data_IF_965222701733
#
_entry.id   IF_965222701733
#
_cell.length_a   1.000
_cell.length_b   1.000
_cell.length_c   1.000
_cell.angle_alpha   90.00
_cell.angle_beta   90.00
_cell.angle_gamma   90.00
#
_symmetry.space_group_name_H-M   'P 1'
#
loop_
_entity.id
_entity.type
_entity.pdbx_description
1 polymer ?
#
# COMPACT_ATOMS: atom_id res chain seq x y z
N UNK A 1 -35.42 14.08 3.92
CA UNK A 1 -35.32 13.39 4.79
C UNK A 1 -34.61 12.04 3.21
N UNK A 2 -33.38 12.52 3.08
CA UNK A 2 -32.37 11.62 2.22
C UNK A 2 -31.49 10.66 2.76
N UNK A 3 -32.22 9.26 3.01
CA UNK A 3 -31.29 7.91 3.68
C UNK A 3 -29.96 7.78 3.07
N UNK A 4 -28.98 7.91 4.41
CA UNK A 4 -27.94 8.14 3.86
C UNK A 4 -27.39 6.93 3.05
N UNK A 5 -27.35 6.61 1.27
CA UNK A 5 -27.04 6.09 0.66
C UNK A 5 -25.49 5.51 0.78
N UNK A 6 -24.67 6.12 1.20
CA UNK A 6 -23.00 5.81 1.46
C UNK A 6 -22.94 4.85 2.72
N UNK A 7 -23.88 5.50 4.03
CA UNK A 7 -23.68 4.65 5.20
C UNK A 7 -24.50 3.30 4.52
N UNK A 8 -25.74 3.12 3.91
CA UNK A 8 -26.12 1.81 3.66
C UNK A 8 -25.18 0.95 2.79
N UNK A 9 -24.00 1.43 1.93
CA UNK A 9 -23.57 0.90 0.87
C UNK A 9 -21.72 0.61 1.87
N UNK A 10 -22.16 1.42 3.07
CA UNK A 10 -20.85 0.85 4.36
C UNK A 10 -21.36 -0.18 4.68
N UNK A 11 -22.86 -0.32 5.59
CA UNK A 11 -23.37 -1.36 6.31
C UNK A 11 -23.81 -2.60 5.30
N UNK A 12 -23.47 -2.67 3.89
CA UNK A 12 -23.96 -3.37 2.96
C UNK A 12 -22.17 -4.30 2.64
N UNK A 13 -21.46 -3.47 2.63
CA UNK A 13 -19.78 -4.20 2.63
C UNK A 13 -19.89 -5.26 3.55
N UNK A 14 -20.14 -6.43 2.86
CA UNK A 14 -19.75 -7.92 4.10
C UNK A 14 -18.36 -8.04 4.08
N UNK A 15 -17.84 -7.39 5.02
CA UNK A 15 -16.46 -7.36 5.39
C UNK A 15 -16.67 -8.73 6.10
N UNK A 16 -16.14 -9.93 5.25
CA UNK A 16 -16.16 -11.41 5.74
C UNK A 16 -15.14 -11.41 7.18
N UNK A 17 -15.04 -10.26 7.86
CA UNK A 17 -14.02 -10.81 8.83
C UNK A 17 -14.90 -9.38 10.10
N UNK A 18 -15.63 -9.56 11.15
CA UNK A 18 -16.46 -8.84 11.74
C UNK A 18 -15.60 -7.35 12.38
N UNK A 19 -13.92 -7.50 11.95
CA UNK A 19 -13.17 -6.36 12.08
C UNK A 19 -12.99 -5.20 11.01
N UNK A 20 -13.75 -3.82 11.28
CA UNK A 20 -13.41 -2.94 10.42
C UNK A 20 -12.79 -2.11 10.08
N UNK A 21 -11.24 -2.61 8.82
CA UNK A 21 -10.64 -1.59 9.44
C UNK A 21 -10.71 -0.76 8.15
N UNK A 22 -10.23 0.67 8.53
CA UNK A 22 -10.56 2.23 8.13
C UNK A 22 -9.65 2.61 6.80
N UNK A 23 -8.33 1.41 6.43
CA UNK A 23 -7.30 1.36 5.48
C UNK A 23 -7.56 0.01 4.58
N UNK A 24 -9.61 0.02 4.88
CA UNK A 24 -9.54 -1.40 3.76
C UNK A 24 -11.44 -0.28 3.29
N UNK A 25 -11.54 1.02 3.34
CA UNK A 25 -12.65 1.67 3.17
C UNK A 25 -12.66 1.86 1.56
N UNK A 26 -13.34 1.75 0.82
CA UNK A 26 -13.37 2.11 -0.64
C UNK A 26 -13.02 3.63 -1.12
N UNK A 27 -13.65 4.71 -0.25
CA UNK A 27 -13.44 6.09 -0.20
C UNK A 27 -11.74 6.32 0.53
N UNK A 28 -10.94 5.23 0.69
CA UNK A 28 -9.83 5.80 2.07
C UNK A 28 -8.78 6.41 1.02
N UNK A 29 -8.97 6.58 0.00
CA UNK A 29 -7.49 7.29 -0.74
C UNK A 29 -8.51 8.84 -1.01
N UNK A 30 -9.72 8.91 -0.89
CA UNK A 30 -10.21 10.62 -0.83
C UNK A 30 -10.05 10.92 -0.33
N UNK A 31 -10.07 10.07 1.49
CA UNK A 31 -10.28 10.24 2.96
C UNK A 31 -8.52 10.59 3.62
N UNK A 32 -7.67 10.02 2.57
CA UNK A 32 -6.40 10.34 2.95
C UNK A 32 -5.51 11.77 3.44
N UNK A 33 -5.98 12.76 2.09
CA UNK A 33 -5.73 13.89 2.56
C UNK A 33 -6.39 14.48 4.12
N UNK A 34 -7.46 14.40 4.57
CA UNK A 34 -7.62 14.66 5.86
C UNK A 34 -7.62 14.11 6.97
N UNK A 35 -7.27 13.01 6.63
CA UNK A 35 -6.50 12.16 7.61
C UNK A 35 -4.74 12.75 7.87
N UNK A 36 -3.93 12.84 6.93
CA UNK A 36 -2.92 13.04 6.88
C UNK A 36 -2.90 14.85 7.59
N UNK A 37 -3.81 15.78 7.63
CA UNK A 37 -3.66 16.64 7.93
C UNK A 37 -4.17 16.73 9.04
N UNK A 38 -5.07 15.84 9.53
CA UNK A 38 -4.76 15.26 11.27
C UNK A 38 -4.12 15.05 12.02
N UNK A 39 -3.37 14.02 11.33
CA UNK A 39 -2.22 13.31 11.64
C UNK A 39 -0.54 14.22 11.93
N UNK A 40 -0.84 15.09 10.77
CA UNK A 40 0.11 16.07 10.84
C UNK A 40 -0.04 17.04 12.56
N UNK A 41 -1.87 17.74 12.59
CA UNK A 41 -2.24 18.23 13.54
C UNK A 41 -1.86 17.32 15.13
N UNK A 42 -1.51 16.10 15.14
CA UNK A 42 -1.46 15.54 16.33
C UNK A 42 -0.34 15.12 16.09
N UNK A 43 0.89 15.15 15.40
CA UNK A 43 2.41 15.10 15.66
C UNK A 43 2.84 16.67 15.90
N UNK A 44 2.30 17.18 15.63
CA UNK A 44 2.73 19.21 16.20
C UNK A 44 1.83 18.98 17.47
N UNK A 45 0.67 18.47 18.22
CA UNK A 45 0.59 18.84 19.12
C UNK A 45 1.51 17.74 20.49
N UNK A 46 2.10 16.80 19.57
CA UNK A 46 2.69 15.88 20.40
C UNK A 46 4.08 16.76 21.21
N UNK A 47 4.30 17.95 20.67
CA UNK A 47 5.18 18.62 20.86
C UNK A 47 5.02 19.91 21.74
N UNK A 48 5.65 19.81 23.02
CA UNK A 48 4.95 20.78 24.07
C UNK A 48 6.00 22.61 23.44
N UNK A 49 6.58 22.42 22.46
CA UNK A 49 7.59 23.81 22.11
C UNK A 49 7.91 23.62 20.63
N UNK A 50 7.61 24.76 19.85
CA UNK A 50 7.59 24.73 18.28
C UNK A 50 9.06 24.05 18.03
N UNK A 51 8.82 23.38 16.91
CA UNK A 51 10.49 22.25 16.41
C UNK A 51 10.18 22.43 14.97
N UNK A 52 10.93 22.04 14.27
CA UNK A 52 11.25 22.40 12.87
C UNK A 52 10.55 21.72 11.49
N UNK A 53 9.90 22.00 10.95
CA UNK A 53 8.62 21.38 9.92
C UNK A 53 9.05 20.34 9.82
N UNK A 54 10.14 19.43 9.39
CA UNK A 54 10.92 18.19 9.13
C UNK A 54 10.51 17.37 10.45
N UNK A 55 10.52 17.42 11.86
CA UNK A 55 10.19 17.07 13.08
C UNK A 55 8.83 16.78 12.79
N UNK A 56 8.08 17.60 12.69
CA UNK A 56 6.76 17.01 12.51
C UNK A 56 6.30 15.92 11.85
N UNK A 57 6.78 16.19 10.01
CA UNK A 57 6.45 15.42 9.31
C UNK A 57 6.99 13.86 9.31
N UNK A 58 8.36 13.97 10.00
CA UNK A 58 8.82 12.59 10.85
C UNK A 58 8.26 11.59 12.32
N UNK A 59 7.13 12.71 12.61
CA UNK A 59 6.80 12.13 13.64
C UNK A 59 4.91 12.00 13.27
N UNK A 60 4.40 12.63 12.39
CA UNK A 60 3.44 12.28 11.27
C UNK A 60 3.73 11.12 10.36
N UNK A 61 4.47 10.80 10.23
CA UNK A 61 4.62 9.37 9.12
C UNK A 61 4.77 7.92 10.20
N UNK A 62 5.41 8.56 11.23
CA UNK A 62 5.23 7.47 12.49
C UNK A 62 4.07 7.08 12.91
N UNK A 63 3.02 8.47 13.25
CA UNK A 63 1.75 7.98 13.67
C UNK A 63 1.32 7.42 12.48
N UNK A 64 1.10 7.87 11.56
CA UNK A 64 0.62 7.32 10.63
C UNK A 64 1.21 5.52 10.15
N UNK A 65 2.52 4.92 10.19
CA UNK A 65 2.81 3.64 10.51
C UNK A 65 2.46 2.80 11.14
N UNK A 66 2.34 3.27 12.89
CA UNK A 66 1.91 2.92 13.46
C UNK A 66 0.16 2.58 13.45
N UNK A 67 -0.26 3.61 13.27
CA UNK A 67 -1.53 3.30 13.16
C UNK A 67 -1.89 2.46 11.55
N UNK A 68 -1.30 2.09 11.13
CA UNK A 68 -1.44 1.50 10.04
C UNK A 68 -1.11 -0.12 10.09
N UNK A 69 0.47 -0.10 11.03
CA UNK A 69 0.45 -1.48 10.94
C UNK A 69 0.33 -2.37 12.47
N UNK A 70 -0.08 -1.94 13.35
CA UNK A 70 -0.97 -2.03 14.15
C UNK A 70 -2.27 -2.76 14.07
N UNK A 71 -3.23 -1.94 12.83
CA UNK A 71 -4.79 -2.13 12.84
C UNK A 71 -4.64 -3.62 12.29
N UNK A 72 -3.61 -3.10 11.17
CA UNK A 72 -3.42 -4.53 10.10
C UNK A 72 -3.08 -5.69 11.15
N UNK A 73 -2.22 -5.77 11.98
CA UNK A 73 -2.27 -6.90 12.59
C UNK A 73 -2.96 -7.34 13.61
N UNK A 74 -3.89 -6.70 14.44
CA UNK A 74 -4.86 -6.80 15.12
C UNK A 74 -6.12 -7.60 14.19
N UNK A 75 -6.29 -6.88 13.16
CA UNK A 75 -7.03 -7.71 12.06
C UNK A 75 -7.01 -9.10 11.80
N UNK A 76 -5.89 -9.22 11.29
CA UNK A 76 -4.79 -10.48 10.97
C UNK A 76 -4.98 -11.41 12.13
N UNK A 77 -4.33 -11.02 13.14
CA UNK A 77 -4.77 -11.63 14.23
C UNK A 77 -6.02 -12.25 14.98
N UNK A 78 -7.05 -11.39 14.69
CA UNK A 78 -8.69 -11.95 14.78
C UNK A 78 -8.87 -11.35 16.13
N UNK A 79 -7.88 -10.77 17.09
CA UNK A 79 -7.42 -11.19 18.74
C UNK A 79 -6.27 -10.13 19.21
N UNK A 80 -6.30 -10.40 20.38
CA UNK A 80 -5.12 -9.70 21.08
C UNK A 80 -4.54 -10.56 21.80
N UNK A 81 -3.30 -10.73 22.57
CA UNK A 81 -2.66 -11.95 23.13
C UNK A 81 -2.03 -10.59 24.81
N UNK A 82 -2.23 -11.36 25.36
CA UNK A 82 -2.37 -10.85 26.75
C UNK A 82 -0.91 -9.55 27.32
N UNK A 83 -0.01 -10.26 26.44
CA UNK A 83 1.16 -9.19 26.51
C UNK A 83 1.12 -7.81 25.57
N UNK A 84 0.19 -7.70 24.46
CA UNK A 84 -0.22 -6.46 23.67
C UNK A 84 -1.28 -5.33 24.30
N UNK A 85 -1.72 -5.91 25.58
CA UNK A 85 -2.70 -5.33 26.55
C UNK A 85 -2.45 -3.52 26.65
N UNK A 86 -1.44 -3.41 26.77
CA UNK A 86 -0.92 -1.95 26.62
C UNK A 86 -0.71 -1.06 24.75
N UNK A 87 0.19 -1.89 24.27
CA UNK A 87 -0.53 -1.23 23.07
C UNK A 87 -1.77 -1.44 22.22
N UNK A 88 -3.00 -2.24 22.41
CA UNK A 88 -3.95 -2.75 21.72
C UNK A 88 -4.53 -1.08 22.30
N UNK A 89 -4.52 -0.48 23.88
CA UNK A 89 -5.27 0.61 24.32
C UNK A 89 -4.50 1.56 23.73
N UNK A 90 -3.09 1.90 23.54
CA UNK A 90 -2.31 3.05 22.74
C UNK A 90 -2.81 3.19 21.53
N UNK A 91 -3.48 2.10 20.60
CA UNK A 91 -3.71 2.28 19.81
C UNK A 91 -5.52 2.82 19.44
N UNK A 92 -6.02 2.60 20.35
CA UNK A 92 -7.04 2.63 20.46
C UNK A 92 -7.79 4.22 21.01
N UNK A 93 -6.14 5.05 21.90
CA UNK A 93 -6.03 6.19 22.13
C UNK A 93 -5.75 6.92 21.09
N UNK A 94 -5.23 6.60 20.26
CA UNK A 94 -4.68 7.03 18.90
C UNK A 94 -5.59 7.32 17.92
N UNK A 95 -6.68 6.44 17.73
CA UNK A 95 -7.68 6.59 17.29
C UNK A 95 -8.50 7.61 17.82
N UNK A 96 -8.60 7.68 18.75
CA UNK A 96 -9.66 8.46 19.93
C UNK A 96 -9.05 9.93 19.35
N UNK A 97 -7.76 10.17 19.70
CA UNK A 97 -7.02 11.22 18.99
C UNK A 97 -7.27 11.97 17.94
N UNK A 98 -7.29 11.05 16.78
CA UNK A 98 -7.58 11.09 15.65
C UNK A 98 -9.13 11.65 15.29
N UNK A 99 -9.86 10.90 15.74
CA UNK A 99 -11.47 11.26 15.77
C UNK A 99 -11.30 12.48 15.92
N UNK A 100 -10.92 13.08 17.57
CA UNK A 100 -11.18 14.08 17.89
C UNK A 100 -10.92 15.60 16.86
N UNK A 101 -9.39 15.44 16.78
CA UNK A 101 -8.66 16.04 15.82
C UNK A 101 -9.67 16.40 14.32
N UNK A 102 -10.53 15.64 13.55
CA UNK A 102 -11.14 15.37 12.72
C UNK A 102 -12.51 16.37 12.99
N UNK A 103 -13.00 15.71 14.26
CA UNK A 103 -13.93 16.23 14.77
C UNK A 103 -14.24 17.71 14.72
N UNK A 104 -13.27 18.44 15.38
CA UNK A 104 -12.73 19.93 15.49
C UNK A 104 -12.89 20.65 14.18
N UNK A 105 -12.57 20.15 13.19
CA UNK A 105 -13.33 21.52 12.00
C UNK A 105 -14.22 21.92 12.15
N UNK A 106 -14.22 22.98 11.88
CA UNK A 106 -15.36 23.72 11.67
C UNK A 106 -16.75 23.75 10.50
N UNK A 107 -16.39 23.28 9.54
CA UNK A 107 -17.25 22.74 8.15
C UNK A 107 -17.02 21.05 8.84
N UNK A 108 -18.17 20.22 8.74
CA UNK A 108 -18.26 19.06 8.93
C UNK A 108 -19.13 18.70 7.30
N UNK A 109 -18.91 18.28 6.56
CA UNK A 109 -20.15 17.88 5.53
C UNK A 109 -19.76 16.34 5.52
N UNK A 110 -20.38 15.52 4.19
CA UNK A 110 -21.21 13.93 4.37
C UNK A 110 -19.68 13.90 4.25
N UNK A 111 -18.44 14.55 3.45
CA UNK A 111 -17.26 13.45 3.45
C UNK A 111 -16.41 13.81 4.91
N UNK A 112 -16.49 14.55 5.82
CA UNK A 112 -16.06 14.33 7.27
C UNK A 112 -16.80 13.63 7.85
N UNK A 113 -17.90 13.57 7.23
CA UNK A 113 -18.91 12.25 8.50
C UNK A 113 -18.59 10.88 7.76
N UNK A 114 -18.11 11.00 6.45
CA UNK A 114 -18.15 9.42 6.17
C UNK A 114 -16.37 9.12 6.90
N UNK A 115 -15.68 10.07 7.00
CA UNK A 115 -13.98 10.03 7.33
C UNK A 115 -14.40 9.33 9.21
N UNK A 116 -15.13 10.45 9.62
CA UNK A 116 -15.45 9.96 11.01
C UNK A 116 -16.22 8.85 11.28
N UNK A 117 -16.80 7.75 10.76
CA UNK A 117 -17.85 7.10 10.75
C UNK A 117 -16.56 5.64 10.43
N UNK A 118 -15.67 5.81 9.75
CA UNK A 118 -14.77 4.74 8.93
C UNK A 118 -13.91 4.62 10.32
N UNK A 119 -12.90 5.97 10.75
CA UNK A 119 -12.07 5.79 11.95
C UNK A 119 -12.54 5.14 13.01
N UNK A 120 -14.10 5.84 13.26
CA UNK A 120 -15.60 5.42 14.85
C UNK A 120 -15.10 3.75 14.36
N UNK A 121 -15.66 3.38 13.18
CA UNK A 121 -15.85 1.48 13.29
C UNK A 121 -14.29 0.84 13.53
N UNK A 122 -13.09 1.31 12.83
CA UNK A 122 -12.27 0.86 13.60
C UNK A 122 -11.78 0.81 14.85
N UNK A 123 -11.78 1.42 15.49
CA UNK A 123 -11.82 2.14 16.85
C UNK A 123 -12.79 0.61 17.65
N UNK A 124 -13.86 0.83 17.12
CA UNK A 124 -15.13 -0.20 17.79
C UNK A 124 -14.44 -1.62 17.53
N UNK A 125 -14.12 -2.02 16.18
CA UNK A 125 -13.87 -3.09 16.05
C UNK A 125 -12.25 -3.61 16.60
N UNK A 126 -11.50 -2.60 17.12
CA UNK A 126 -10.09 -2.92 18.35
C UNK A 126 -10.68 -3.05 19.74
N UNK A 127 -11.91 -2.10 20.07
CA UNK A 127 -12.21 -2.75 21.22
C UNK A 127 -13.46 -3.93 21.29
N UNK A 128 -13.48 -4.48 20.60
CA UNK A 128 -13.92 -6.00 20.95
C UNK A 128 -13.58 -7.16 20.21
N UNK A 129 -12.32 -6.59 19.80
CA UNK A 129 -11.68 -7.68 19.97
C UNK A 129 -11.32 -8.89 21.14
N UNK A 130 -11.53 -10.21 20.83
CA UNK A 130 -11.34 -11.25 21.87
C UNK A 130 -9.40 -11.48 22.44
N UNK A 131 -9.71 -11.57 23.64
CA UNK A 131 -8.41 -12.01 24.20
C UNK A 131 -7.91 -13.51 23.35
N UNK A 132 -7.04 -13.64 22.97
CA UNK A 132 -5.93 -15.37 22.50
C UNK A 132 -5.42 -15.48 23.48
N UNK A 133 -4.99 -16.83 23.90
CA UNK A 133 -4.11 -17.74 25.00
C UNK A 133 -2.70 -17.43 24.26
N UNK A 134 -1.44 -17.17 25.02
CA UNK A 134 0.21 -17.09 24.74
C UNK A 134 0.81 -15.83 24.40
N UNK A 135 1.41 -15.50 23.83
CA UNK A 135 1.87 -14.47 23.20
C UNK A 135 2.23 -14.25 21.98
N UNK A 136 1.82 -12.82 21.55
CA UNK A 136 2.28 -12.24 20.47
C UNK A 136 3.02 -11.32 20.19
N UNK A 137 3.84 -10.93 18.85
CA UNK A 137 4.57 -10.03 18.17
C UNK A 137 4.07 -8.34 18.82
N UNK A 138 5.22 -8.04 19.33
CA UNK A 138 5.03 -6.43 19.52
C UNK A 138 4.96 -5.65 19.10
N UNK A 139 4.59 -4.41 18.19
CA UNK A 139 4.78 -3.42 17.63
C UNK A 139 6.17 -3.43 18.37
N UNK A 140 7.13 -3.08 16.89
CA UNK A 140 8.34 -2.07 17.14
C UNK A 140 8.75 -0.91 16.42
N UNK A 141 9.04 0.06 16.56
CA UNK A 141 8.93 1.52 15.73
C UNK A 141 9.85 1.37 14.91
N UNK A 142 10.75 0.48 14.93
CA UNK A 142 12.12 0.85 14.03
C UNK A 142 12.23 -0.36 12.91
N UNK A 143 11.22 -1.00 13.03
CA UNK A 143 10.84 -2.32 12.16
C UNK A 143 10.77 -1.97 10.78
N UNK A 144 11.15 -2.43 9.66
CA UNK A 144 11.08 -1.81 8.29
C UNK A 144 9.81 -2.46 7.78
N UNK A 145 9.02 -2.14 6.73
CA UNK A 145 7.97 -2.29 6.13
C UNK A 145 7.84 -3.58 5.67
N UNK A 146 7.45 -4.61 6.19
CA UNK A 146 7.61 -6.00 5.44
C UNK A 146 6.35 -6.61 4.99
N UNK A 147 6.21 -7.12 3.82
CA UNK A 147 4.48 -7.57 3.46
C UNK A 147 4.22 -8.45 4.42
N UNK A 148 3.08 -8.04 3.87
CA UNK A 148 2.13 -9.28 5.03
C UNK A 148 1.67 -10.61 4.81
N UNK A 149 2.19 -11.46 5.44
CA UNK A 149 1.99 -13.17 5.03
C UNK A 149 0.79 -13.52 4.69
N UNK A 150 0.40 -13.81 3.28
CA UNK A 150 -0.35 -14.85 2.60
C UNK A 150 -1.45 -14.08 2.24
N UNK A 151 -0.78 -12.05 2.04
CA UNK A 151 -1.49 -11.59 1.27
C UNK A 151 -1.16 -11.61 -0.07
N UNK A 152 -1.90 -10.65 -1.45
CA UNK A 152 -1.90 -10.79 -2.26
C UNK A 152 -0.41 -10.51 -2.92
N UNK A 153 -0.10 -9.03 -2.03
CA UNK A 153 1.25 -8.64 -2.77
C UNK A 153 2.67 -10.00 -2.11
N UNK A 154 2.05 -10.44 -0.93
CA UNK A 154 3.12 -11.50 -0.19
C UNK A 154 3.20 -12.88 -1.18
N UNK A 155 2.11 -13.26 -1.90
CA UNK A 155 1.79 -14.10 -2.65
C UNK A 155 2.39 -14.11 -4.42
N UNK A 156 2.41 -12.60 -4.69
CA UNK A 156 2.97 -12.73 -6.11
C UNK A 156 4.62 -12.14 -5.87
N UNK A 157 4.82 -11.39 -4.78
CA UNK A 157 6.31 -11.65 -4.00
C UNK A 157 7.10 -13.01 -4.33
N UNK A 158 6.03 -14.38 -3.57
CA UNK A 158 6.77 -15.45 -3.54
C UNK A 158 7.25 -15.56 -4.57
N UNK A 159 5.89 -15.77 -5.63
CA UNK A 159 6.24 -16.31 -7.16
C UNK A 159 7.07 -15.62 -7.94
N UNK A 160 7.70 -14.58 -7.77
CA UNK A 160 8.61 -13.74 -8.71
C UNK A 160 9.91 -13.93 -8.07
N UNK A 161 10.20 -14.21 -6.34
CA UNK A 161 11.66 -14.34 -6.28
C UNK A 161 12.24 -15.74 -6.54
N UNK A 162 11.43 -16.46 -6.86
CA UNK A 162 11.69 -17.95 -7.41
C UNK A 162 13.06 -18.47 -7.90
N UNK A 163 13.63 -17.87 -8.78
CA UNK A 163 14.87 -17.97 -9.30
C UNK A 163 15.81 -17.25 -8.22
N UNK A 164 15.48 -16.35 -7.58
CA UNK A 164 16.49 -15.79 -6.69
C UNK A 164 16.49 -16.34 -4.98
N UNK A 165 15.68 -17.59 -5.07
CA UNK A 165 15.83 -18.47 -3.58
C UNK A 165 17.59 -19.58 -3.94
N UNK A 166 18.29 -19.12 -2.89
CA UNK A 166 19.46 -20.04 -2.29
C UNK A 166 18.61 -21.59 -2.58
N UNK A 167 17.81 -21.96 -1.92
CA UNK A 167 17.11 -23.14 -1.88
C UNK A 167 15.60 -22.36 -2.02
N UNK A 168 15.33 -23.17 -3.55
CA UNK A 168 14.18 -23.32 -4.52
C UNK A 168 12.83 -23.73 -3.26
N UNK A 169 13.31 -24.59 -2.31
CA UNK A 169 12.09 -25.18 -1.84
C UNK A 169 11.45 -24.69 -0.35
N UNK A 170 13.09 -23.60 0.06
CA UNK A 170 12.83 -22.61 1.29
C UNK A 170 11.57 -21.66 1.57
N UNK A 171 11.53 -21.07 2.64
CA UNK A 171 10.76 -19.73 2.49
C UNK A 171 11.69 -18.38 1.70
N UNK A 172 10.87 -17.10 1.62
CA UNK A 172 11.42 -16.28 1.68
C UNK A 172 11.62 -15.54 3.17
N UNK A 173 13.32 -15.86 3.27
CA UNK A 173 13.38 -15.03 4.76
C UNK A 173 14.75 -14.33 3.47
N UNK A 174 15.55 -13.75 4.11
CA UNK A 174 16.57 -12.49 3.87
C UNK A 174 18.03 -13.26 3.93
N UNK A 175 18.16 -14.82 4.68
CA UNK A 175 19.23 -15.89 4.50
C UNK A 175 19.06 -16.39 3.45
N UNK A 176 17.73 -16.54 2.90
CA UNK A 176 17.69 -17.83 1.69
C UNK A 176 17.61 -16.84 0.40
N UNK A 177 17.47 -16.12 0.29
CA UNK A 177 17.43 -14.65 -1.18
C UNK A 177 18.72 -14.44 -0.93
N UNK A 178 18.89 -14.19 -2.41
CA UNK A 178 20.13 -13.30 -3.39
C UNK A 178 20.17 -12.38 -3.16
N UNK A 179 21.26 -10.93 -3.43
CA UNK A 179 20.83 -9.75 -2.96
C UNK A 179 20.46 -9.36 -4.36
N UNK A 180 19.97 -9.45 -5.67
CA UNK A 180 18.86 -9.54 -6.42
C UNK A 180 17.36 -9.87 -6.37
N UNK A 181 17.66 -10.67 -5.43
CA UNK A 181 16.11 -11.54 -4.87
C UNK A 181 15.33 -10.63 -3.71
N UNK A 182 16.54 -9.69 -2.75
CA UNK A 182 16.28 -9.12 -2.02
C UNK A 182 16.09 -7.42 -2.60
N UNK A 183 16.72 -7.44 -3.13
CA UNK A 183 16.55 -5.99 -4.28
C UNK A 183 14.52 -5.84 -4.39
N UNK A 184 14.10 -6.66 -4.96
CA UNK A 184 13.13 -7.28 -5.79
C UNK A 184 11.96 -7.32 -4.04
N UNK A 185 12.38 -7.85 -3.15
CA UNK A 185 11.21 -8.33 -2.36
C UNK A 185 11.00 -6.73 -1.36
N UNK A 186 12.01 -5.61 -1.22
CA UNK A 186 12.14 -4.35 -1.05
C UNK A 186 11.66 -3.44 -2.19
N UNK A 187 11.39 -4.22 -3.46
CA UNK A 187 10.74 -3.01 -4.63
C UNK A 187 9.14 -3.23 -4.47
N UNK A 188 9.01 -4.58 -4.10
CA UNK A 188 7.55 -5.26 -3.99
C UNK A 188 6.76 -4.60 -2.82
N UNK A 189 7.82 -4.56 -1.27
CA UNK A 189 7.44 -3.85 -0.05
C UNK A 189 6.80 -2.10 -0.71
N UNK A 190 7.75 -1.61 -1.55
CA UNK A 190 7.56 -0.23 -1.79
C UNK A 190 6.55 -0.11 -2.42
N UNK A 191 6.14 -1.28 -3.49
CA UNK A 191 5.06 -0.61 -4.57
C UNK A 191 3.47 -1.02 -3.74
N UNK A 192 3.83 -2.11 -2.46
CA UNK A 192 2.66 -2.23 -1.87
C UNK A 192 2.22 -0.81 -0.90
N UNK A 193 2.77 -0.21 -0.32
CA UNK A 193 2.22 0.88 0.47
C UNK A 193 2.66 2.29 -0.63
N UNK A 194 2.82 2.16 -1.67
CA UNK A 194 3.47 3.29 -2.59
C UNK A 194 1.97 4.56 -2.69
N UNK A 195 1.93 5.33 -2.55
CA UNK A 195 1.11 6.24 -3.09
C UNK A 195 1.34 6.85 -4.61
N UNK A 196 0.82 5.80 -5.33
CA UNK A 196 1.12 5.83 -7.39
C UNK A 196 0.57 7.19 -7.46
N UNK A 197 -0.43 8.10 -7.37
CA UNK A 197 -0.84 9.43 -7.76
C UNK A 197 0.46 10.18 -7.21
N UNK A 198 0.52 10.46 -5.83
CA UNK A 198 1.35 11.25 -5.85
C UNK A 198 2.70 11.11 -5.88
N UNK A 199 2.81 10.09 -6.28
CA UNK A 199 4.30 9.45 -7.14
C UNK A 199 4.38 9.83 -8.62
N UNK A 200 3.41 9.74 -9.46
CA UNK A 200 3.02 10.56 -10.76
C UNK A 200 3.09 11.82 -10.54
N UNK A 201 2.47 12.64 -9.63
CA UNK A 201 2.21 13.79 -9.46
C UNK A 201 3.41 14.71 -9.32
N UNK A 202 4.18 13.97 -8.92
CA UNK A 202 5.58 14.62 -8.56
C UNK A 202 6.78 14.86 -9.42
N UNK A 203 6.19 13.39 -10.50
CA UNK A 203 7.11 13.43 -12.00
C UNK A 203 6.68 14.52 -12.70
N UNK A 204 5.10 14.65 -12.56
CA UNK A 204 4.40 15.69 -13.49
C UNK A 204 5.20 17.33 -13.06
N UNK A 205 5.23 17.57 -11.93
CA UNK A 205 5.98 19.28 -11.18
C UNK A 205 7.41 18.69 -11.88
N UNK A 206 8.08 17.79 -11.54
CA UNK A 206 9.68 17.69 -12.02
C UNK A 206 9.95 18.05 -13.77
N UNK A 207 8.93 17.65 -14.91
CA UNK A 207 8.67 18.02 -16.06
C UNK A 207 8.52 19.35 -15.93
N UNK A 208 7.56 19.79 -15.38
CA UNK A 208 7.12 21.49 -15.49
C UNK A 208 8.48 22.36 -15.29
N UNK A 209 8.71 21.63 -13.90
CA UNK A 209 10.21 22.73 -13.76
C UNK A 209 11.62 22.37 -14.69
N UNK A 210 11.62 21.61 -15.25
CA UNK A 210 12.59 21.13 -16.99
C UNK A 210 11.69 21.91 -17.78
N UNK A 211 10.56 22.11 -18.14
CA UNK A 211 9.92 23.07 -18.66
C UNK A 211 9.87 24.17 -19.04
N UNK A 212 10.01 24.67 -17.68
CA UNK A 212 10.21 26.42 -17.52
C UNK A 212 11.58 27.07 -17.11
N UNK A 213 12.90 25.68 -16.99
CA UNK A 213 14.54 26.13 -16.97
C UNK A 213 14.83 26.77 -18.27
N UNK A 214 15.19 28.00 -18.02
CA UNK A 214 16.01 29.05 -19.16
C UNK A 214 17.24 28.84 -19.64
N UNK A 215 17.35 28.76 -20.82
CA UNK A 215 19.00 29.21 -21.52
C UNK A 215 19.28 27.06 -21.43
N UNK A 216 18.68 26.43 -21.64
CA UNK A 216 18.86 24.60 -22.30
C UNK A 216 18.87 25.09 -23.41
N UNK A 217 19.22 24.39 -24.30
CA UNK A 217 19.61 23.68 -25.74
C UNK A 217 18.59 22.58 -26.20
N UNK A 218 18.16 22.35 -26.92
CA UNK A 218 17.56 21.43 -26.95
C UNK A 218 17.85 19.89 -26.85
N UNK A 219 19.46 19.63 -26.40
CA UNK A 219 19.67 17.91 -26.70
C UNK A 219 19.60 18.30 -24.95
N UNK A 220 20.30 19.84 -24.52
CA UNK A 220 19.73 19.56 -22.63
C UNK A 220 18.58 19.54 -22.42
N UNK A 221 17.32 19.68 -22.63
CA UNK A 221 16.18 19.83 -22.45
C UNK A 221 15.77 18.33 -22.59
N UNK A 222 16.07 17.40 -23.96
CA UNK A 222 15.69 16.57 -23.92
C UNK A 222 16.69 15.43 -23.20
N UNK A 223 17.32 15.46 -22.69
CA UNK A 223 18.47 14.91 -21.98
C UNK A 223 17.65 15.23 -20.55
N UNK A 224 17.29 16.00 -19.93
CA UNK A 224 16.52 16.29 -18.74
C UNK A 224 15.31 15.36 -18.48
N UNK A 225 14.53 15.57 -19.66
CA UNK A 225 13.08 14.62 -19.63
C UNK A 225 13.25 13.90 -19.62
N UNK A 226 14.30 13.27 -20.62
CA UNK A 226 14.25 11.43 -20.70
C UNK A 226 14.58 11.08 -19.24
N UNK A 227 16.10 11.45 -18.61
CA UNK A 227 16.07 11.49 -17.40
C UNK A 227 15.26 11.15 -16.27
N UNK A 228 14.22 12.08 -16.29
CA UNK A 228 12.92 12.37 -15.64
C UNK A 228 12.05 10.98 -15.81
N UNK A 229 11.83 11.08 -16.95
CA UNK A 229 11.10 9.64 -17.50
C UNK A 229 11.48 8.36 -17.44
N UNK A 230 12.86 8.54 -17.20
CA UNK A 230 14.00 7.07 -17.17
C UNK A 230 13.34 6.70 -15.14
N UNK A 231 13.94 8.19 -14.30
CA UNK A 231 13.43 7.48 -12.93
C UNK A 231 12.36 7.53 -12.41
N UNK A 232 11.06 7.61 -12.97
CA UNK A 232 9.67 8.06 -13.00
C UNK A 232 9.13 6.21 -13.46
N UNK A 233 10.16 5.42 -14.62
CA UNK A 233 9.21 4.71 -15.16
C UNK A 233 8.97 3.31 -14.26
N UNK A 234 9.37 3.23 -13.60
CA UNK A 234 8.73 1.85 -12.27
C UNK A 234 7.50 2.23 -12.33
N UNK A 235 6.56 3.42 -12.58
CA UNK A 235 5.50 3.12 -12.91
C UNK A 235 4.50 2.42 -13.48
N UNK A 236 5.16 1.44 -14.40
CA UNK A 236 4.70 0.97 -15.05
C UNK A 236 4.33 -0.91 -14.68
N UNK A 237 4.73 -0.98 -13.08
CA UNK A 237 4.53 -1.96 -12.34
C UNK A 237 3.14 -1.27 -11.79
N UNK A 238 2.60 -0.69 -11.72
CA UNK A 238 1.52 -0.22 -10.80
C UNK A 238 0.40 -0.62 -11.68
N UNK A 239 0.15 -0.70 -12.90
CA UNK A 239 -0.22 -1.30 -14.28
C UNK A 239 -0.33 -2.79 -13.94
N UNK A 240 0.73 -3.44 -14.13
CA UNK A 240 1.27 -4.58 -14.14
C UNK A 240 0.65 -5.40 -12.93
N UNK A 241 0.24 -4.69 -11.42
CA UNK A 241 0.06 -5.02 -10.43
C UNK A 241 -1.86 -5.33 -10.02
N UNK A 242 -2.32 -3.57 -10.83
CA UNK A 242 -3.49 -3.82 -10.75
C UNK A 242 -4.04 -4.25 -11.88
N UNK A 243 -3.83 -5.15 -13.04
CA UNK A 243 -4.17 -6.01 -13.98
C UNK A 243 -3.81 -7.42 -13.40
N UNK A 244 -3.08 -7.56 -12.81
CA UNK A 244 -2.90 -9.10 -11.96
C UNK A 244 -3.96 -9.75 -10.97
N UNK A 245 -3.98 -7.78 -10.27
CA UNK A 245 -5.10 -8.29 -9.01
C UNK A 245 -6.64 -8.40 -9.46
N UNK A 246 -6.91 -7.52 -10.61
CA UNK A 246 -7.92 -7.39 -11.02
C UNK A 246 -8.55 -8.97 -12.20
N UNK A 247 -7.37 -9.45 -12.56
CA UNK A 247 -7.97 -11.17 -13.25
C UNK A 247 -7.75 -11.63 -12.10
N UNK A 248 -6.80 -11.58 -11.05
CA UNK A 248 -7.28 -12.48 -9.45
C UNK A 248 -8.42 -12.55 -9.79
N UNK A 249 -9.13 -11.29 -9.45
CA UNK A 249 -10.08 -11.17 -8.43
C UNK A 249 -11.15 -11.85 -9.56
N UNK A 250 -10.93 -11.80 -10.55
CA UNK A 250 -12.23 -13.09 -11.71
C UNK A 250 -12.15 -14.34 -11.64
N UNK A 251 -11.16 -14.60 -11.43
CA UNK A 251 -11.01 -16.12 -10.93
C UNK A 251 -11.51 -16.13 -9.66
N UNK A 252 -11.72 -15.60 -8.81
CA UNK A 252 -11.63 -15.99 -7.11
C UNK A 252 -13.39 -15.27 -6.66
N UNK A 253 -13.62 -14.61 -7.13
CA UNK A 253 -14.85 -13.55 -6.62
C UNK A 253 -16.16 -14.19 -7.84
N UNK A 254 -17.43 -14.42 -7.27
CA UNK A 254 -17.82 -14.79 -6.05
C UNK A 254 -17.93 -15.88 -5.63
N UNK A 255 -17.05 -17.22 -6.19
CA UNK A 255 -17.09 -18.26 -5.65
C UNK A 255 -16.50 -18.90 -4.38
N UNK A 256 -15.23 -18.22 -4.29
CA UNK A 256 -14.31 -18.71 -3.35
C UNK A 256 -14.69 -17.38 -2.18
N UNK A 257 -15.06 -16.29 -2.64
CA UNK A 257 -15.31 -14.97 -1.75
C UNK A 257 -16.02 -13.97 -1.96
N UNK A 258 -16.41 -13.08 -0.96
CA UNK A 258 -17.58 -12.35 -1.18
C UNK A 258 -16.85 -11.54 -1.61
N UNK A 259 -16.06 -10.53 -1.20
CA UNK A 259 -14.82 -9.65 -1.83
C UNK A 259 -13.37 -10.08 -1.29
N UNK A 260 -12.18 -9.35 -2.38
CA UNK A 260 -10.78 -9.16 -2.36
C UNK A 260 -10.63 -7.90 -2.12
N UNK A 261 -10.07 -8.02 -1.19
CA UNK A 261 -8.75 -6.82 -0.76
C UNK A 261 -7.54 -7.08 -0.82
N UNK A 262 -6.85 -6.51 -1.71
CA UNK A 262 -5.39 -6.75 -1.80
C UNK A 262 -4.41 -6.30 -0.92
N UNK A 263 -4.50 -5.56 0.21
CA UNK A 263 -4.02 -5.42 1.34
C UNK A 263 -4.15 -6.15 2.66
N UNK A 264 -5.23 -6.60 3.03
CA UNK A 264 -5.62 -7.36 4.02
C UNK A 264 -6.00 -8.70 3.67
N UNK A 265 -6.61 -8.94 3.34
CA UNK A 265 -7.06 -10.35 2.27
C UNK A 265 -6.23 -11.73 2.64
N UNK A 266 -6.47 -12.50 3.26
CA UNK A 266 -5.58 -14.03 3.27
C UNK A 266 -5.95 -14.97 2.49
N UNK A 267 -5.19 -14.37 1.40
CA UNK A 267 -5.23 -15.46 0.04
C UNK A 267 -4.73 -16.77 -0.02
N UNK A 268 -3.55 -16.62 0.76
CA UNK A 268 -3.29 -18.23 1.47
C UNK A 268 -3.71 -19.08 2.30
N UNK A 269 -4.39 -18.98 2.72
CA UNK A 269 -5.91 -19.85 3.47
C UNK A 269 -6.71 -20.10 2.30
N UNK A 270 -7.26 -19.34 1.09
CA UNK A 270 -8.07 -19.77 0.04
C UNK A 270 -7.27 -20.74 -0.57
N UNK A 271 -6.13 -20.37 -1.31
CA UNK A 271 -5.55 -21.46 -2.36
C UNK A 271 -5.05 -22.43 -1.41
N UNK A 272 -4.56 -22.79 -0.12
CA UNK A 272 -4.93 -24.06 0.73
C UNK A 272 -6.02 -25.05 0.65
N UNK A 273 -7.29 -24.28 0.98
CA UNK A 273 -8.49 -24.66 0.52
C UNK A 273 -9.08 -25.53 -0.84
N UNK A 274 -8.58 -24.14 -1.88
CA UNK A 274 -8.70 -25.01 -2.80
C UNK A 274 -7.64 -24.60 -4.25
N UNK A 275 -6.55 -26.06 -3.84
CA UNK A 275 -5.75 -26.10 -4.54
C UNK A 275 -5.53 -25.52 -6.13
N UNK A 276 -6.21 -26.13 -6.87
CA UNK A 276 -6.80 -25.70 -8.31
C UNK A 276 -6.46 -24.09 -9.23
N UNK A 277 -6.61 -23.07 -7.67
CA UNK A 277 -6.13 -22.04 -8.11
C UNK A 277 -4.88 -20.75 -7.62
N UNK A 278 -3.97 -22.17 -7.05
CA UNK A 278 -2.73 -21.49 -6.94
C UNK A 278 -1.81 -21.68 -8.50
N UNK A 279 -1.96 -22.58 -9.59
CA UNK A 279 -1.51 -22.69 -10.95
C UNK A 279 -2.18 -21.72 -11.83
N UNK A 280 -3.84 -21.12 -11.72
CA UNK A 280 -4.34 -20.08 -12.22
C UNK A 280 -3.50 -19.05 -12.09
N UNK A 281 -3.74 -18.83 -10.77
CA UNK A 281 -2.78 -17.11 -10.21
C UNK A 281 -1.34 -17.64 -10.76
N UNK A 282 -0.64 -18.02 -10.58
CA UNK A 282 0.59 -18.52 -10.96
C UNK A 282 0.76 -17.95 -12.66
N UNK A 283 -0.18 -18.27 -13.37
CA UNK A 283 -0.16 -18.31 -15.02
C UNK A 283 -0.58 -16.51 -14.64
N UNK A 284 -1.85 -16.01 -14.36
CA UNK A 284 -1.83 -14.60 -13.88
C UNK A 284 -0.60 -13.52 -14.33
N UNK A 285 0.44 -14.24 -12.56
CA UNK A 285 1.35 -13.58 -12.55
C UNK A 285 2.52 -13.66 -13.70
N UNK A 286 2.74 -15.10 -14.09
CA UNK A 286 3.59 -15.20 -15.41
C UNK A 286 3.10 -14.19 -16.47
N UNK A 287 1.85 -13.98 -16.61
CA UNK A 287 1.48 -13.12 -17.89
C UNK A 287 1.44 -12.36 -17.92
N UNK A 288 1.48 -11.36 -16.66
CA UNK A 288 1.21 -9.81 -16.51
C UNK A 288 3.15 -9.28 -16.30
N UNK A 289 3.42 -9.97 -15.15
CA UNK A 289 4.96 -9.62 -15.08
C UNK A 289 5.76 -10.07 -16.13
N UNK A 290 5.46 -10.71 -17.41
CA UNK A 290 6.20 -10.88 -18.73
C UNK A 290 7.41 -11.78 -17.98
N UNK A 291 7.06 -13.49 -17.21
CA UNK A 291 8.18 -13.95 -16.98
C UNK A 291 8.53 -14.61 -18.30
N UNK A 292 9.34 -15.05 -18.03
CA UNK A 292 11.12 -16.41 -19.14
C UNK A 292 10.67 -17.75 -18.12
N UNK A 293 11.18 -18.41 -19.11
CA UNK A 293 11.03 -19.75 -18.79
C UNK A 293 11.95 -19.98 -17.72
N UNK A 294 13.02 -19.14 -17.44
CA UNK A 294 13.54 -19.05 -16.03
C UNK A 294 12.96 -18.65 -15.20
N UNK A 295 11.74 -18.14 -14.87
CA UNK A 295 10.97 -17.26 -14.06
C UNK A 295 11.37 -16.02 -13.69
N UNK A 296 12.03 -15.09 -14.32
CA UNK A 296 12.56 -13.90 -14.38
C UNK A 296 11.74 -13.13 -15.30
N UNK A 297 11.36 -11.75 -14.64
CA UNK A 297 10.58 -10.70 -15.05
C UNK A 297 11.22 -9.67 -15.89
N UNK A 298 10.35 -9.29 -17.06
CA UNK A 298 10.70 -7.97 -18.07
C UNK A 298 9.77 -7.65 -17.85
N UNK A 299 9.44 -6.82 -16.99
CA UNK A 299 8.04 -5.45 -16.98
C UNK A 299 8.59 -4.42 -17.84
N UNK A 300 9.95 -3.92 -17.45
CA UNK A 300 10.90 -2.71 -17.91
C UNK A 300 11.25 -2.41 -19.00
N UNK A 301 11.49 -3.98 -19.84
CA UNK A 301 11.57 -3.80 -21.09
C UNK A 301 12.25 -2.81 -22.15
N UNK A 302 9.96 -3.20 -22.26
CA UNK A 302 9.93 -2.29 -23.21
C UNK A 302 8.91 -0.99 -22.69
N UNK A 303 8.99 -0.53 -21.78
CA UNK A 303 8.81 0.80 -21.37
C UNK A 303 10.19 1.50 -21.16
N UNK A 304 11.46 1.12 -21.05
CA UNK A 304 13.03 1.52 -21.09
C UNK A 304 13.16 2.30 -22.37
N UNK A 305 12.93 1.08 -22.95
CA UNK A 305 13.10 1.09 -24.62
C UNK A 305 11.79 2.42 -25.39
N UNK A 306 11.00 1.75 -25.18
CA UNK A 306 10.08 3.16 -25.58
C UNK A 306 10.43 4.51 -25.47
N UNK A 307 10.76 4.76 -23.89
CA UNK A 307 11.22 5.89 -23.49
C UNK A 307 12.41 6.16 -24.29
N UNK A 308 13.84 6.01 -24.54
CA UNK A 308 14.78 5.23 -25.39
C UNK A 308 14.53 6.32 -26.78
N UNK A 309 13.57 5.40 -27.27
CA UNK A 309 13.52 5.75 -28.39
C UNK A 309 12.51 7.10 -28.68
N UNK A 310 11.43 7.65 -28.20
CA UNK A 310 11.41 8.27 -28.11
C UNK A 310 11.78 10.17 -27.95
N UNK A 311 12.79 9.75 -26.70
CA UNK A 311 13.94 11.25 -26.96
C UNK A 311 15.17 10.73 -27.67
N UNK A 312 15.31 9.62 -28.44
CA UNK A 312 16.07 9.84 -29.73
C UNK A 312 15.59 10.25 -30.86
N UNK A 313 14.03 10.01 -31.12
CA UNK A 313 13.30 10.44 -31.96
C UNK A 313 13.67 11.74 -32.31
N UNK A 314 13.02 12.91 -31.07
CA UNK A 314 13.41 13.86 -30.30
C UNK A 314 14.77 14.84 -30.98
N UNK A 315 15.64 14.42 -30.63
CA UNK A 315 17.12 14.16 -30.77
C UNK A 315 17.50 14.74 -32.43
N UNK A 316 16.47 13.90 -32.88
CA UNK A 316 16.86 13.18 -34.61
C UNK A 316 16.49 14.41 -35.44
N UNK A 317 15.33 14.57 -34.21
CA UNK A 317 14.00 15.38 -35.37
C UNK A 317 13.76 16.88 -35.32
N UNK A 318 14.21 17.60 -34.12
CA UNK A 318 13.51 18.49 -33.33
C UNK A 318 15.27 19.09 -32.24
N UNK A 319 16.18 18.65 -32.63
CA UNK A 319 17.56 19.60 -31.97
C UNK A 319 18.04 20.70 -32.52
#
# INVERSE_FOLDING_TARGET
>A
MKRNLKSAVYKHLNFVNDFQNFFDFPDFREMRPIIREAVQQLAKDSFSQSVLPVKIEHQALAIEQQLERETRKYQQQGGFYPNQQSELHNLIRLYTNLLQTISKRKIIDQEIEDIIYAVNQTRKSLRELKGLEGSGPLYEDNQDKELVPGTFYDIVTRQLIRPYLLNPRGKMVPKNVNSEGRQLVIQMITYCYRDWDSYLTHQYDEQYNIKNERGLTSNEYYDKLEENELKYADHAYAEVIADTFNEFKKILVPEYLAMLDIMSTNVEKILIRYPRLRPQFNQVIAKNFKLDAHGKMHVMDEPLQDIKNKYNYYRENFS
#
